data_IF_345001585177
#
_entry.id   IF_345001585177
#
_cell.length_a   1.000
_cell.length_b   1.000
_cell.length_c   1.000
_cell.angle_alpha   90.00
_cell.angle_beta   90.00
_cell.angle_gamma   90.00
#
_symmetry.space_group_name_H-M   'P 1'
#
loop_
_entity.id
_entity.type
_entity.pdbx_description
1 polymer ?
#
# COMPACT_ATOMS: atom_id res chain seq x y z
N UNK A 1 -4.21 9.79 -11.93
CA UNK A 1 -4.86 8.70 -12.95
C UNK A 1 -4.82 7.37 -11.98
N UNK A 2 -5.91 6.36 -11.53
CA UNK A 2 -5.77 5.09 -10.96
C UNK A 2 -6.27 4.36 -11.24
N UNK A 3 -6.55 3.21 -11.19
CA UNK A 3 -7.46 2.28 -11.78
C UNK A 3 -6.85 1.03 -12.05
N UNK A 4 -7.29 -0.37 -11.32
CA UNK A 4 -6.69 -1.70 -11.92
C UNK A 4 -7.22 -2.45 -13.21
N UNK A 5 -8.08 -2.10 -13.56
CA UNK A 5 -8.77 -2.50 -14.94
C UNK A 5 -8.18 -2.19 -15.82
N UNK A 6 -7.77 -3.12 -16.86
CA UNK A 6 -7.12 -3.06 -18.20
C UNK A 6 -7.83 -1.99 -19.09
N UNK A 7 -8.78 -1.24 -19.40
CA UNK A 7 -9.26 -0.46 -19.63
C UNK A 7 -9.11 0.86 -18.95
N UNK A 8 -8.76 1.56 -17.26
CA UNK A 8 -8.27 2.40 -16.83
C UNK A 8 -6.47 2.53 -17.02
N UNK A 9 -6.22 0.83 -16.77
CA UNK A 9 -4.45 0.91 -17.40
C UNK A 9 -4.39 1.41 -19.12
N UNK A 10 -5.34 0.81 -19.44
CA UNK A 10 -4.93 1.88 -21.12
C UNK A 10 -4.87 3.23 -21.00
N UNK A 11 -6.38 3.91 -20.81
CA UNK A 11 -6.27 5.42 -20.46
C UNK A 11 -5.74 5.71 -19.33
N UNK A 12 -4.41 5.49 -19.00
CA UNK A 12 -3.23 5.40 -17.88
C UNK A 12 -1.98 5.76 -18.47
N UNK A 13 -1.83 4.87 -19.38
CA UNK A 13 -0.70 4.75 -20.03
C UNK A 13 -0.93 5.77 -21.51
N UNK A 14 -1.93 6.10 -22.14
CA UNK A 14 -2.03 7.11 -22.84
C UNK A 14 -2.24 8.60 -22.29
N UNK A 15 -2.36 9.23 -21.59
CA UNK A 15 -2.70 10.30 -21.10
C UNK A 15 -2.51 10.82 -19.39
N UNK A 16 -2.00 9.68 -18.23
CA UNK A 16 -1.22 9.93 -17.31
C UNK A 16 -0.18 10.27 -17.24
N UNK A 17 -0.06 11.62 -16.47
CA UNK A 17 1.43 11.62 -15.88
C UNK A 17 2.31 10.87 -14.46
N UNK A 18 1.24 10.22 -13.77
CA UNK A 18 1.01 9.74 -12.65
C UNK A 18 0.01 8.86 -12.14
N UNK A 19 0.63 7.30 -12.72
CA UNK A 19 -0.08 6.12 -12.60
C UNK A 19 -0.34 6.12 -10.72
N UNK A 20 -1.41 5.68 -10.64
CA UNK A 20 -1.46 6.06 -8.58
C UNK A 20 -2.23 4.98 -8.70
N UNK A 21 -1.68 3.99 -7.52
CA UNK A 21 -2.16 2.30 -7.07
C UNK A 21 -2.08 2.60 -5.79
N UNK A 22 -3.28 1.81 -5.14
CA UNK A 22 -3.19 1.54 -3.97
C UNK A 22 -1.89 0.19 -3.44
N UNK A 23 -1.69 0.10 -2.49
CA UNK A 23 -0.96 -1.28 -1.90
C UNK A 23 -1.39 -2.52 -2.28
N UNK A 24 -0.53 -3.76 -2.91
CA UNK A 24 -0.75 -4.98 -2.59
C UNK A 24 0.48 -5.70 -1.92
N UNK A 25 0.81 -7.02 -2.18
CA UNK A 25 1.96 -7.63 -2.29
C UNK A 25 3.22 -7.09 -3.07
N UNK A 26 4.38 -6.89 -2.75
CA UNK A 26 5.77 -6.25 -3.07
C UNK A 26 5.67 -7.02 -4.52
N UNK A 27 5.39 -8.69 -4.70
CA UNK A 27 5.61 -9.43 -6.04
C UNK A 27 4.35 -8.86 -7.08
N UNK A 28 2.91 -8.71 -6.80
CA UNK A 28 1.87 -7.85 -7.62
C UNK A 28 2.09 -6.36 -7.88
N UNK A 29 2.87 -5.85 -7.37
CA UNK A 29 3.22 -4.50 -7.69
C UNK A 29 4.45 -3.95 -8.65
N UNK A 30 5.59 -4.75 -8.59
CA UNK A 30 6.40 -5.17 -9.53
C UNK A 30 5.78 -5.83 -10.71
N UNK A 31 5.01 -6.43 -10.84
CA UNK A 31 4.42 -6.86 -12.08
C UNK A 31 3.54 -5.94 -12.36
N UNK A 32 2.62 -5.23 -11.80
CA UNK A 32 1.88 -3.68 -12.26
C UNK A 32 2.23 -3.05 -12.48
N UNK A 33 3.66 -2.09 -12.44
CA UNK A 33 4.64 -0.76 -12.94
C UNK A 33 5.26 -1.50 -14.19
N UNK A 34 5.95 -3.07 -14.19
CA UNK A 34 6.05 -3.39 -15.19
C UNK A 34 5.40 -3.55 -16.50
N UNK A 35 4.12 -4.06 -16.69
CA UNK A 35 2.83 -3.60 -17.12
C UNK A 35 2.48 -2.30 -17.35
N UNK A 36 2.50 -1.36 -16.71
CA UNK A 36 2.15 -0.50 -16.66
C UNK A 36 3.76 0.74 -17.24
N UNK A 37 4.88 -0.23 -17.60
CA UNK A 37 5.95 0.46 -17.99
C UNK A 37 5.82 -0.03 -19.67
N UNK A 38 5.34 -1.47 -19.60
CA UNK A 38 5.26 -1.65 -21.45
C UNK A 38 4.15 -0.94 -22.30
N UNK A 39 3.08 -0.98 -21.76
CA UNK A 39 2.02 0.09 -22.07
C UNK A 39 1.91 1.72 -21.97
N UNK A 40 2.97 2.18 -21.15
CA UNK A 40 3.62 3.68 -21.61
C UNK A 40 4.27 3.79 -23.13
N UNK A 41 5.13 2.25 -23.15
CA UNK A 41 6.17 2.13 -24.42
C UNK A 41 5.30 2.32 -25.51
N UNK A 42 4.14 1.53 -25.36
CA UNK A 42 3.55 1.50 -26.69
C UNK A 42 3.12 2.86 -27.57
N UNK A 43 3.14 3.62 -26.50
CA UNK A 43 2.08 4.85 -26.38
C UNK A 43 4.06 5.96 -26.73
N UNK A 44 5.26 5.71 -27.09
CA UNK A 44 6.21 6.75 -26.48
C UNK A 44 6.53 7.21 -25.51
N UNK A 45 5.65 7.04 -24.11
CA UNK A 45 5.58 7.65 -23.29
C UNK A 45 6.34 7.16 -21.93
N UNK A 46 7.15 7.96 -21.13
CA UNK A 46 6.81 7.07 -19.61
C UNK A 46 5.95 7.97 -18.77
N UNK A 47 5.86 6.76 -17.60
CA UNK A 47 4.78 7.04 -16.48
C UNK A 47 5.64 7.92 -15.04
N UNK A 48 5.23 8.20 -14.26
CA UNK A 48 5.70 8.53 -12.51
C UNK A 48 4.61 7.32 -12.30
N UNK A 49 4.77 6.89 -10.95
CA UNK A 49 4.24 6.10 -10.20
C UNK A 49 4.05 5.97 -8.95
N UNK A 50 2.89 6.31 -8.20
CA UNK A 50 2.17 6.59 -6.77
C UNK A 50 1.75 5.42 -6.25
N UNK A 51 2.35 5.18 -5.06
CA UNK A 51 1.93 4.04 -4.27
C UNK A 51 1.38 4.63 -2.97
N UNK A 52 -0.42 4.36 -2.14
CA UNK A 52 -0.93 4.24 -1.21
C UNK A 52 -0.80 3.43 0.21
N UNK A 53 -0.50 3.47 1.39
CA UNK A 53 -0.64 2.81 2.31
C UNK A 53 -1.45 3.39 3.59
N UNK A 54 -1.90 2.50 4.44
CA UNK A 54 -1.76 3.05 5.85
C UNK A 54 -0.44 2.81 6.44
N UNK A 55 -0.59 3.53 7.75
CA UNK A 55 0.67 3.12 8.78
C UNK A 55 0.57 2.84 9.82
N UNK A 56 0.52 1.67 10.55
CA UNK A 56 0.35 1.59 11.93
C UNK A 56 2.21 1.20 12.51
N UNK A 57 2.42 2.43 13.30
CA UNK A 57 3.38 2.52 13.81
C UNK A 57 3.49 1.77 15.42
N UNK A 58 4.34 1.42 16.05
CA UNK A 58 4.84 0.80 17.54
C UNK A 58 6.19 1.38 17.87
N UNK A 59 6.57 1.16 18.77
CA UNK A 59 8.12 1.79 19.48
C UNK A 59 8.63 0.07 18.95
N UNK A 60 8.16 -0.83 19.34
CA UNK A 60 8.49 -2.07 18.83
C UNK A 60 7.46 -2.73 18.27
N UNK A 61 8.07 -3.59 17.19
CA UNK A 61 7.37 -4.38 15.94
C UNK A 61 6.14 -5.14 16.60
N UNK A 62 6.05 -5.73 17.95
CA UNK A 62 5.36 -6.32 18.65
C UNK A 62 3.96 -5.44 18.36
N UNK A 63 4.34 -4.45 19.25
CA UNK A 63 3.26 -3.21 19.53
C UNK A 63 2.45 -3.18 18.42
N UNK A 64 3.26 -3.09 17.40
CA UNK A 64 3.02 -2.41 16.45
C UNK A 64 1.85 -3.46 15.50
N UNK A 65 2.38 -4.54 15.89
CA UNK A 65 1.07 -6.02 15.34
C UNK A 65 -0.10 -6.01 16.72
N UNK A 66 -0.13 -5.26 17.49
CA UNK A 66 -0.85 -5.28 18.89
C UNK A 66 -1.71 -4.31 18.40
N UNK A 67 -1.16 -2.88 18.20
CA UNK A 67 -2.19 -2.14 17.43
C UNK A 67 -3.06 -2.55 16.03
N UNK A 68 -2.30 -3.15 15.45
CA UNK A 68 -2.94 -4.01 14.43
C UNK A 68 -4.14 -4.41 14.37
N UNK A 69 -4.12 -5.25 15.25
CA UNK A 69 -5.19 -6.21 15.66
C UNK A 69 -6.28 -5.26 16.53
N UNK A 70 -5.90 -4.45 17.07
CA UNK A 70 -7.01 -3.50 17.90
C UNK A 70 -7.45 -2.81 17.37
N UNK A 71 -7.23 -2.49 15.71
CA UNK A 71 -7.74 -1.78 14.63
C UNK A 71 -9.28 -2.25 14.31
N UNK A 72 -9.22 -3.82 14.48
CA UNK A 72 -10.44 -4.80 13.75
C UNK A 72 -10.38 -6.16 15.00
N UNK A 73 -10.20 -5.67 15.93
CA UNK A 73 -11.03 -6.28 17.16
C UNK A 73 -12.23 -6.11 17.40
N UNK A 74 -12.91 -5.50 16.95
CA UNK A 74 -14.14 -4.63 17.60
C UNK A 74 -14.88 -4.79 16.47
N UNK A 75 -14.91 -5.29 15.33
CA UNK A 75 -15.17 -5.58 13.75
C UNK A 75 -16.67 -6.59 14.16
N UNK A 76 -17.76 -6.59 14.55
CA UNK A 76 -18.79 -6.95 14.16
C UNK A 76 -18.86 -8.58 12.90
N UNK A 77 -19.55 -9.52 13.18
CA UNK A 77 -19.70 -9.74 11.96
C UNK A 77 -20.58 -9.95 11.02
N UNK A 78 -21.53 -8.89 11.41
CA UNK A 78 -22.50 -8.13 10.42
C UNK A 78 -21.94 -7.13 9.87
N UNK A 79 -20.53 -6.79 10.49
CA UNK A 79 -19.90 -5.54 9.35
C UNK A 79 -19.11 -5.88 8.34
N UNK A 80 -18.83 -7.50 8.54
CA UNK A 80 -17.68 -8.03 7.60
C UNK A 80 -18.75 -8.45 6.28
N UNK A 81 -19.81 -9.11 7.18
CA UNK A 81 -20.98 -9.87 5.72
C UNK A 81 -21.17 -8.60 4.75
N UNK A 82 -21.88 -7.55 5.63
CA UNK A 82 -22.03 -6.25 4.69
C UNK A 82 -21.13 -5.87 3.32
N UNK A 83 -19.77 -6.14 3.98
CA UNK A 83 -18.95 -5.85 3.25
C UNK A 83 -18.87 -6.29 2.36
N UNK A 84 -18.26 -7.83 2.58
CA UNK A 84 -18.34 -8.91 1.45
C UNK A 84 -19.88 -8.58 0.25
N UNK A 85 -20.47 -8.47 0.41
CA UNK A 85 -22.13 -8.42 0.13
C UNK A 85 -21.28 -7.03 -1.39
N UNK A 86 -20.93 -6.34 -0.35
CA UNK A 86 -20.74 -4.53 -1.22
C UNK A 86 -20.03 -4.84 -2.14
N UNK A 87 -18.99 -5.83 -2.11
CA UNK A 87 -17.65 -5.97 -3.08
C UNK A 87 -18.39 -6.39 -3.88
N UNK A 88 -19.17 -8.21 -3.62
CA UNK A 88 -19.51 -8.53 -4.66
C UNK A 88 -20.57 -8.17 -5.71
N UNK A 89 -20.94 -7.38 -5.20
CA UNK A 89 -21.96 -6.36 -6.07
C UNK A 89 -21.15 -5.33 -6.72
N UNK A 90 -20.11 -4.73 -6.27
CA UNK A 90 -19.70 -3.33 -6.61
C UNK A 90 -18.48 -4.05 -7.92
N UNK A 91 -18.10 -3.15 -8.81
CA UNK A 91 -17.28 -3.48 -10.25
C UNK A 91 -16.04 -3.18 -10.10
N UNK A 92 -15.82 -2.40 -8.68
CA UNK A 92 -14.01 -2.07 -8.40
C UNK A 92 -13.17 -3.17 -8.60
N UNK A 93 -12.56 -3.43 -9.91
CA UNK A 93 -11.33 -4.36 -9.75
C UNK A 93 -10.40 -4.40 -8.73
N UNK A 94 -10.16 -3.32 -8.72
CA UNK A 94 -9.02 -2.99 -7.27
C UNK A 94 -9.74 -3.33 -6.15
N UNK A 95 -10.78 -3.29 -5.88
CA UNK A 95 -11.67 -3.36 -4.39
C UNK A 95 -11.26 -4.53 -4.22
N UNK A 96 -12.04 -6.11 -5.02
CA UNK A 96 -11.79 -7.10 -5.14
C UNK A 96 -10.50 -7.79 -4.99
N UNK A 97 -9.97 -7.28 -5.67
CA UNK A 97 -8.29 -7.65 -5.72
C UNK A 97 -7.53 -7.89 -3.96
N UNK A 98 -7.97 -6.33 -3.54
CA UNK A 98 -7.56 -6.31 -1.90
C UNK A 98 -8.59 -7.04 -1.07
N UNK A 99 -9.50 -7.47 -1.52
CA UNK A 99 -10.91 -8.09 -0.40
C UNK A 99 -10.88 -9.34 -0.47
N UNK A 100 -9.68 -10.09 -1.90
CA UNK A 100 -9.19 -11.84 -2.43
C UNK A 100 -7.56 -11.79 -1.38
N UNK A 101 -6.84 -10.45 -1.44
CA UNK A 101 -6.20 -10.51 -0.45
C UNK A 101 -6.05 -10.34 1.17
N UNK A 102 -7.14 -10.02 1.35
CA UNK A 102 -7.16 -9.92 2.64
C UNK A 102 -8.32 -11.36 2.94
N UNK A 103 -9.24 -11.92 2.33
CA UNK A 103 -9.70 -12.89 2.83
C UNK A 103 -8.49 -14.77 2.67
N UNK A 104 -7.50 -14.60 1.83
CA UNK A 104 -6.74 -15.66 1.45
C UNK A 104 -5.65 -15.31 2.34
N UNK A 105 -4.91 -14.16 3.14
CA UNK A 105 -4.39 -14.02 4.23
C UNK A 105 -5.21 -13.67 6.00
N UNK A 106 -6.32 -14.59 5.76
CA UNK A 106 -7.14 -14.54 7.05
C UNK A 106 -6.05 -15.49 8.32
N UNK A 107 -5.73 -16.33 7.50
CA UNK A 107 -5.15 -17.67 8.50
C UNK A 107 -4.08 -17.05 8.93
N UNK A 108 -3.28 -16.21 8.28
CA UNK A 108 -2.18 -15.54 8.66
C UNK A 108 -2.14 -14.01 9.24
N UNK A 109 -2.91 -14.04 10.20
CA UNK A 109 -3.17 -12.74 10.73
C UNK A 109 -3.65 -11.82 9.30
N UNK A 110 -3.91 -11.13 8.58
CA UNK A 110 -4.07 -10.89 7.25
C UNK A 110 -2.78 -10.34 6.84
N UNK A 111 -1.74 -11.11 7.44
CA UNK A 111 -0.20 -10.66 6.70
C UNK A 111 -0.04 -10.77 5.35
N UNK A 112 0.77 -10.46 4.51
CA UNK A 112 0.28 -10.57 2.88
C UNK A 112 1.70 -10.51 2.32
N UNK A 113 2.80 -9.84 3.14
CA UNK A 113 4.33 -9.74 3.62
C UNK A 113 4.67 -8.86 4.35
N UNK A 114 6.01 -8.93 4.31
CA UNK A 114 6.80 -8.39 5.91
C UNK A 114 6.24 -6.87 6.06
N UNK A 115 5.73 -6.84 6.95
CA UNK A 115 5.51 -5.20 7.41
C UNK A 115 3.97 -4.99 6.30
N UNK A 116 3.48 -5.50 5.80
CA UNK A 116 2.44 -5.97 4.71
C UNK A 116 1.49 -6.22 5.50
N UNK A 117 0.29 -5.28 5.61
CA UNK A 117 -1.30 -5.69 6.35
C UNK A 117 -2.39 -5.56 5.62
N UNK A 118 -3.01 -6.59 5.00
CA UNK A 118 -4.39 -6.46 4.59
C UNK A 118 -5.84 -6.13 5.36
N UNK A 119 -5.47 -6.41 6.66
CA UNK A 119 -6.46 -6.50 7.65
C UNK A 119 -7.80 -5.19 7.50
N UNK A 120 -7.03 -3.95 7.63
CA UNK A 120 -8.42 -2.70 7.57
C UNK A 120 -9.01 -2.69 6.80
N UNK A 121 -8.60 -3.77 5.47
CA UNK A 121 -9.49 -4.48 3.94
C UNK A 121 -10.92 -5.15 4.78
N UNK A 122 -10.85 -5.09 5.84
CA UNK A 122 -12.01 -5.50 6.68
C UNK A 122 -13.37 -4.12 6.77
N UNK A 123 -12.40 -2.97 6.66
CA UNK A 123 -13.25 -2.12 7.28
C UNK A 123 -13.17 -0.99 6.11
N UNK A 124 -12.17 -0.49 5.65
CA UNK A 124 -11.56 0.45 4.34
C UNK A 124 -12.02 0.09 3.18
N UNK A 125 -12.33 0.57 2.47
CA UNK A 125 -12.55 0.83 0.89
C UNK A 125 -11.25 1.71 0.15
N UNK A 126 -10.58 0.68 -0.87
CA UNK A 126 -9.29 1.48 -1.52
C UNK A 126 -7.82 1.50 -0.70
N UNK A 127 -7.77 2.47 -0.19
CA UNK A 127 -6.05 2.14 0.66
C UNK A 127 -6.50 2.29 1.67
N UNK A 128 -6.28 0.32 1.72
CA UNK A 128 -6.45 -0.30 3.23
C UNK A 128 -5.47 -1.45 3.26
N UNK A 129 -4.39 -1.36 2.66
CA UNK A 129 -3.51 -1.71 2.82
C UNK A 129 -1.97 -1.06 3.55
N UNK A 130 -1.79 -1.55 4.89
CA UNK A 130 -1.08 -0.93 5.84
C UNK A 130 0.20 -1.27 6.15
N UNK A 131 1.39 -0.06 6.35
CA UNK A 131 2.75 -0.64 6.80
C UNK A 131 2.44 -0.55 8.16
N UNK A 132 3.14 -2.10 9.07
CA UNK A 132 3.07 -2.14 10.52
C UNK A 132 4.40 -2.09 10.71
N UNK A 133 4.63 -1.32 11.88
CA UNK A 133 6.08 -2.03 12.23
C UNK A 133 6.86 -0.75 13.14
N UNK A 134 7.95 -0.83 13.27
CA UNK A 134 8.92 0.22 13.75
C UNK A 134 8.93 1.61 12.64
N UNK A 135 9.69 2.56 13.33
CA UNK A 135 9.85 3.66 11.90
C UNK A 135 11.08 3.14 11.23
N UNK A 136 11.71 2.66 11.93
CA UNK A 136 13.07 2.14 10.54
C UNK A 136 12.25 0.68 9.58
N UNK A 137 11.42 0.07 10.55
CA UNK A 137 10.97 -1.33 9.64
C UNK A 137 10.15 -0.69 8.26
N UNK A 138 9.44 0.11 8.58
CA UNK A 138 8.62 1.05 7.65
C UNK A 138 9.82 1.75 6.58
N UNK A 139 10.68 2.69 7.19
CA UNK A 139 11.49 3.31 6.67
C UNK A 139 11.50 1.97 5.23
N UNK A 140 12.03 0.91 5.75
CA UNK A 140 12.71 -0.03 4.50
C UNK A 140 11.83 -0.51 3.80
N UNK A 141 10.79 -0.83 4.39
CA UNK A 141 9.29 -0.91 3.36
C UNK A 141 9.70 -0.16 2.09
N UNK A 142 9.31 1.25 2.52
CA UNK A 142 9.61 2.25 1.69
C UNK A 142 10.71 2.60 0.89
N UNK A 143 11.51 2.10 1.22
CA UNK A 143 12.52 1.73 -0.01
C UNK A 143 12.70 1.15 -0.72
N UNK A 144 12.27 -0.14 -0.32
CA UNK A 144 12.07 -1.51 -1.58
C UNK A 144 11.31 -0.97 -2.33
N UNK A 145 9.97 -0.44 -2.28
CA UNK A 145 8.77 0.54 -2.83
C UNK A 145 9.65 1.38 -3.65
N UNK A 146 10.40 2.57 -3.60
CA UNK A 146 11.36 3.46 -4.18
C UNK A 146 11.90 2.46 -5.03
N UNK A 147 13.19 1.45 -4.98
CA UNK A 147 13.70 0.69 -5.57
C UNK A 147 13.01 0.53 -6.66
N UNK A 148 12.07 -0.31 -6.44
CA UNK A 148 11.07 -0.97 -7.18
C UNK A 148 9.98 0.08 -8.86
N UNK A 149 10.51 1.48 -8.15
CA UNK A 149 9.70 2.39 -9.16
C UNK A 149 9.08 3.44 -8.92
N UNK A 150 8.64 3.28 -7.68
CA UNK A 150 7.72 4.24 -7.28
C UNK A 150 8.37 5.67 -6.90
N UNK A 151 7.53 6.77 -7.71
CA UNK A 151 8.08 8.04 -7.51
C UNK A 151 7.80 8.40 -6.04
N UNK A 152 6.12 8.18 -5.94
CA UNK A 152 5.90 9.49 -4.83
C UNK A 152 4.94 8.18 -3.73
N UNK A 153 5.22 8.26 -2.57
CA UNK A 153 4.31 6.87 -1.43
C UNK A 153 3.11 8.11 -0.42
N UNK A 154 2.10 7.57 -1.08
CA UNK A 154 1.08 8.71 -0.28
C UNK A 154 1.08 7.52 1.29
N UNK A 155 1.11 8.51 2.12
CA UNK A 155 0.89 7.73 3.90
C UNK A 155 0.16 8.17 4.49
N UNK A 156 -1.32 7.58 4.86
CA UNK A 156 -2.55 7.54 6.13
C UNK A 156 -2.14 7.09 7.24
N UNK A 157 -2.61 7.21 7.78
CA UNK A 157 -3.15 6.16 9.20
C UNK A 157 -3.83 6.69 9.83
N UNK A 158 -4.13 5.83 11.15
CA UNK A 158 -5.85 6.31 12.29
C UNK A 158 -5.07 5.80 13.74
N UNK A 159 -5.39 7.04 14.91
CA UNK A 159 -5.63 8.72 14.61
C UNK A 159 -4.97 9.32 13.24
N UNK A 160 -5.41 10.25 12.34
CA UNK A 160 -5.49 11.19 11.83
C UNK A 160 -3.86 11.93 11.73
N UNK A 161 -4.09 12.74 12.64
CA UNK A 161 -3.20 13.88 12.86
C UNK A 161 -2.09 13.30 13.45
N UNK A 162 -2.08 12.06 15.04
CA UNK A 162 -1.12 11.90 15.60
C UNK A 162 -0.38 10.99 14.92
N UNK A 163 -0.64 9.96 14.02
CA UNK A 163 -0.22 8.96 12.98
C UNK A 163 0.77 10.05 12.27
N UNK A 164 0.24 10.97 11.28
CA UNK A 164 0.74 12.03 10.32
C UNK A 164 2.21 12.27 10.93
N UNK A 165 2.03 13.25 12.31
CA UNK A 165 2.93 14.03 12.81
C UNK A 165 4.34 12.88 13.34
N UNK A 166 3.60 11.85 13.80
CA UNK A 166 4.57 10.84 14.01
C UNK A 166 5.90 10.07 12.90
N UNK A 167 4.72 9.82 11.10
CA UNK A 167 5.17 9.58 10.65
C UNK A 167 6.14 10.74 10.07
N UNK A 168 6.16 11.81 10.01
CA UNK A 168 7.00 13.06 9.64
C UNK A 168 7.90 13.40 10.58
N UNK A 169 7.53 12.78 12.15
CA UNK A 169 9.27 13.17 12.56
C UNK A 169 9.94 11.90 12.80
N UNK A 170 9.43 10.40 12.60
CA UNK A 170 10.07 9.80 12.98
C UNK A 170 10.52 8.61 11.39
N UNK A 171 9.67 8.80 10.41
CA UNK A 171 10.01 7.74 9.32
C UNK A 171 10.60 9.17 8.09
N UNK A 172 10.26 9.73 7.82
CA UNK A 172 10.08 10.55 6.82
C UNK A 172 11.87 11.01 6.82
N UNK A 173 12.39 11.11 8.19
CA UNK A 173 14.34 11.41 8.38
C UNK A 173 14.58 9.87 7.83
N UNK A 174 14.15 9.23 8.31
CA UNK A 174 14.93 7.66 8.46
C UNK A 174 14.79 7.25 6.24
N UNK A 175 14.30 7.69 5.83
CA UNK A 175 13.69 7.22 4.01
C UNK A 175 14.86 8.40 4.02
N UNK A 176 14.93 9.07 4.01
CA UNK A 176 16.29 10.49 3.41
C UNK A 176 17.60 9.88 3.44
N UNK A 177 17.42 9.44 5.28
CA UNK A 177 18.60 8.95 5.50
C UNK A 177 19.15 7.86 4.69
N UNK A 178 18.54 6.94 4.59
CA UNK A 178 18.34 5.43 3.75
C UNK A 178 18.81 5.83 2.48
N UNK A 179 18.28 6.65 1.74
CA UNK A 179 18.48 7.26 0.50
C UNK A 179 19.63 7.98 0.04
N UNK A 180 20.14 8.42 0.76
CA UNK A 180 21.65 9.44 0.91
C UNK A 180 22.45 8.25 1.56
N UNK A 181 22.59 7.51 2.08
CA UNK A 181 23.21 6.49 2.13
C UNK A 181 23.48 5.28 0.79
N UNK A 182 22.34 5.22 0.10
CA UNK A 182 22.43 4.28 -1.11
C UNK A 182 23.24 5.10 -1.82
N UNK A 183 22.81 6.15 -2.06
CA UNK A 183 23.58 7.14 -3.28
C UNK A 183 25.14 7.00 -3.09
N UNK A 184 25.79 7.25 -2.02
CA UNK A 184 26.65 6.87 -1.55
C UNK A 184 27.88 5.48 -1.87
N UNK A 185 27.05 4.41 -1.82
CA UNK A 185 27.31 3.38 -2.20
C UNK A 185 27.40 2.93 -3.65
N UNK A 186 27.12 3.65 -4.50
CA UNK A 186 26.90 3.33 -5.98
C UNK A 186 27.72 4.52 -6.77
N UNK A 187 28.64 5.17 -6.33
CA UNK A 187 29.70 6.02 -6.81
C UNK A 187 31.10 5.51 -6.55
#
# INVERSE_FOLDING_TARGET
FGGASDIAKEVAAQVADVYMMWGETFERMKERIEEMKQKAADYGRTLRYSISFQVVLGETEQEAWERADALVSHLSESAKQKKDELIEKGDSVGARRLHELMKTSAKRRFQIGPNLWAGLTQVLSGNSIALVGTADQIADRLIEFIDLGFDYVLLRGFPHLETIEQVGASVIPLVREKLQQAKLFHH
#
